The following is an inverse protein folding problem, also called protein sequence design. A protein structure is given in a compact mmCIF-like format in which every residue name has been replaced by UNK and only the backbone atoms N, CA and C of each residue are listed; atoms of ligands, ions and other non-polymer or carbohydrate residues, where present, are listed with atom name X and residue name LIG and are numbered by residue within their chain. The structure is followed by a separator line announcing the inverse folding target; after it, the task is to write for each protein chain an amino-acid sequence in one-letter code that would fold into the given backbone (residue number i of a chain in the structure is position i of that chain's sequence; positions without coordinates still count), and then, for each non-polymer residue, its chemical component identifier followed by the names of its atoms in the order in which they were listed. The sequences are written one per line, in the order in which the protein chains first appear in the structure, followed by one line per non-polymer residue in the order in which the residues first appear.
data_IF_719164219879
#
_entry.id   IF_719164219879
#
_cell.length_a   1.000
_cell.length_b   1.000
_cell.length_c   1.000
_cell.angle_alpha   90.00
_cell.angle_beta   90.00
_cell.angle_gamma   90.00
#
_symmetry.space_group_name_H-M   'P 1'
#
loop_
_entity.id
_entity.type
_entity.pdbx_description
1 polymer ?
#
# COMPACT_ATOMS: atom_id res chain seq x y z
N UNK A 1 -15.78 8.38 29.50
CA UNK A 1 -14.89 6.85 28.94
C UNK A 1 -15.41 7.08 27.63
N UNK A 2 -14.59 7.87 26.53
CA UNK A 2 -14.86 8.49 25.27
C UNK A 2 -15.02 7.07 24.78
N UNK A 3 -15.91 6.99 23.91
CA UNK A 3 -15.87 6.39 22.60
C UNK A 3 -15.94 7.12 21.75
N UNK A 4 -14.44 6.88 21.55
CA UNK A 4 -14.03 7.60 19.86
C UNK A 4 -14.40 6.70 19.15
N UNK A 5 -15.09 7.23 18.14
CA UNK A 5 -15.95 6.27 17.14
C UNK A 5 -14.44 5.32 16.43
N UNK A 6 -14.57 4.55 16.48
CA UNK A 6 -13.76 3.52 15.86
C UNK A 6 -13.84 3.30 14.77
N UNK A 7 -13.37 4.56 14.00
CA UNK A 7 -12.82 4.55 12.38
C UNK A 7 -11.84 4.04 12.19
N UNK A 8 -11.46 2.32 12.46
CA UNK A 8 -10.54 1.59 12.20
C UNK A 8 -10.89 0.68 12.51
N UNK A 9 -9.84 -0.99 12.11
CA UNK A 9 -9.92 -2.30 11.58
C UNK A 9 -10.13 -2.41 13.24
N UNK A 10 -11.31 -3.03 13.93
CA UNK A 10 -11.17 -3.77 15.12
C UNK A 10 -11.46 -5.64 14.82
N UNK A 11 -11.31 -5.79 16.08
CA UNK A 11 -11.60 -7.62 15.91
C UNK A 11 -12.62 -8.02 15.92
N UNK A 12 -13.87 -7.88 15.51
CA UNK A 12 -15.40 -8.47 15.79
C UNK A 12 -15.38 -9.89 16.71
N UNK A 13 -14.48 -10.69 16.74
CA UNK A 13 -14.64 -12.14 17.40
C UNK A 13 -12.60 -11.75 17.78
N UNK A 14 -12.90 -13.38 18.78
CA UNK A 14 -11.46 -13.35 18.85
C UNK A 14 -10.70 -14.05 17.72
N UNK A 15 -9.43 -14.22 17.65
CA UNK A 15 -8.90 -14.54 16.69
C UNK A 15 -7.22 -15.28 16.78
N UNK A 16 -6.76 -15.95 16.24
CA UNK A 16 -5.26 -16.20 15.64
C UNK A 16 -4.79 -15.98 14.67
N UNK A 17 -3.59 -14.53 14.73
CA UNK A 17 -3.06 -14.64 13.34
C UNK A 17 -1.67 -15.42 13.35
N UNK A 18 -1.61 -15.65 11.98
CA UNK A 18 -0.40 -16.40 11.03
C UNK A 18 0.81 -16.80 12.02
N UNK A 19 1.11 -15.74 12.80
CA UNK A 19 2.44 -15.61 14.09
C UNK A 19 1.89 -16.60 15.09
N UNK A 20 0.78 -16.59 15.26
CA UNK A 20 0.17 -17.47 16.67
C UNK A 20 0.05 -16.58 17.68
N UNK A 21 -0.11 -15.04 16.86
CA UNK A 21 -0.30 -14.39 18.20
C UNK A 21 -2.05 -13.61 18.26
N UNK A 22 -2.62 -13.80 19.45
CA UNK A 22 -3.77 -14.35 19.44
C UNK A 22 -4.64 -12.51 19.92
N UNK A 23 -5.21 -12.52 18.74
CA UNK A 23 -6.02 -11.62 18.73
C UNK A 23 -7.30 -11.49 19.46
N UNK A 24 -7.96 -10.42 20.75
CA UNK A 24 -9.21 -10.26 21.48
C UNK A 24 -10.17 -9.56 20.70
N UNK A 25 -11.73 -10.27 20.93
CA UNK A 25 -12.30 -9.26 20.21
C UNK A 25 -12.20 -7.49 20.98
N UNK A 26 -12.13 -6.40 20.29
CA UNK A 26 -12.08 -5.24 20.66
C UNK A 26 -11.00 -4.99 19.86
N UNK A 27 -9.99 -5.58 20.08
CA UNK A 27 -8.49 -5.40 19.64
C UNK A 27 -8.18 -4.64 18.43
N UNK A 28 -7.71 -3.59 18.00
CA UNK A 28 -7.45 -2.64 16.92
C UNK A 28 -6.26 -3.24 16.03
N UNK A 29 -6.25 -3.44 14.51
CA UNK A 29 -5.30 -3.98 13.86
C UNK A 29 -5.21 -3.13 13.11
N UNK A 30 -3.74 -2.67 13.00
CA UNK A 30 -3.16 -1.67 12.47
C UNK A 30 -2.07 -2.47 11.10
N UNK A 31 -2.12 -2.11 10.59
CA UNK A 31 -0.70 -2.03 9.46
C UNK A 31 -0.10 -0.29 9.16
N UNK A 32 0.95 -0.38 8.91
CA UNK A 32 1.95 1.03 8.38
C UNK A 32 2.10 0.63 7.01
N UNK A 33 1.71 1.14 6.31
CA UNK A 33 2.14 1.20 4.58
C UNK A 33 3.26 2.04 3.96
N UNK A 34 4.04 2.82 4.89
CA UNK A 34 4.76 3.69 5.08
C UNK A 34 6.19 2.98 5.48
N UNK A 35 5.80 2.04 6.61
CA UNK A 35 6.84 0.71 7.32
C UNK A 35 6.97 -0.39 6.18
N UNK A 36 6.19 -0.53 6.12
CA UNK A 36 5.69 -1.75 5.24
C UNK A 36 6.46 -1.69 4.26
N UNK A 37 6.65 -0.42 3.15
CA UNK A 37 6.78 -0.24 1.59
C UNK A 37 8.37 -0.05 2.10
N UNK A 38 8.76 -0.13 3.33
CA UNK A 38 10.67 0.20 3.62
C UNK A 38 11.32 -0.68 4.06
N UNK A 39 10.66 -1.90 4.71
CA UNK A 39 10.91 -3.21 5.45
C UNK A 39 12.25 -4.01 4.63
N UNK A 40 13.07 -4.36 4.81
CA UNK A 40 14.15 -5.01 4.16
C UNK A 40 13.57 -6.32 4.42
N UNK A 41 12.63 -7.34 4.86
CA UNK A 41 12.29 -8.06 4.55
C UNK A 41 11.40 -9.12 3.83
N UNK A 42 10.65 -7.35 3.16
CA UNK A 42 9.19 -7.43 2.57
C UNK A 42 10.47 -7.38 0.90
N UNK A 43 11.33 -6.10 0.94
CA UNK A 43 11.65 -5.95 -0.37
C UNK A 43 12.64 -5.72 -0.59
N UNK A 44 13.74 -6.67 0.42
CA UNK A 44 14.94 -6.97 -0.12
C UNK A 44 16.43 -5.80 0.37
N UNK A 45 17.32 -5.88 0.10
CA UNK A 45 18.27 -4.42 0.71
C UNK A 45 18.28 -3.25 -0.31
N UNK A 46 17.65 -3.01 -1.67
CA UNK A 46 16.77 -2.11 -2.06
C UNK A 46 15.77 -1.44 -1.52
N UNK A 47 15.15 -2.12 -0.15
CA UNK A 47 13.68 -1.48 0.40
C UNK A 47 13.68 0.40 0.09
N UNK A 48 14.97 0.91 0.41
CA UNK A 48 15.53 2.57 0.56
C UNK A 48 15.11 3.61 -1.01
N UNK A 49 15.62 2.54 -1.88
CA UNK A 49 15.91 2.86 -3.16
C UNK A 49 14.56 3.65 -3.77
N UNK A 50 14.55 4.19 -4.97
CA UNK A 50 13.52 4.64 -5.99
C UNK A 50 14.20 3.49 -7.06
N UNK A 51 13.83 2.91 -7.06
CA UNK A 51 13.94 1.69 -8.09
C UNK A 51 12.71 1.30 -9.04
N UNK A 52 12.24 1.84 -9.87
CA UNK A 52 10.89 1.61 -10.89
C UNK A 52 10.90 0.14 -11.73
N UNK A 53 12.47 -0.29 -11.82
CA UNK A 53 12.58 -1.63 -12.44
C UNK A 53 11.78 -2.73 -11.62
N UNK A 54 12.20 -2.49 -10.60
CA UNK A 54 10.83 -3.75 -9.77
C UNK A 54 9.52 -4.28 -10.16
N UNK A 55 9.02 -3.30 -10.62
CA UNK A 55 8.00 -3.35 -11.61
C UNK A 55 7.79 -4.08 -12.71
N UNK A 56 9.19 -3.89 -13.51
CA UNK A 56 8.66 -4.82 -14.50
C UNK A 56 10.10 -6.03 -15.06
N UNK A 57 9.23 -6.61 -15.78
CA UNK A 57 10.24 -7.84 -16.17
C UNK A 57 9.72 -8.25 -17.64
N UNK A 58 10.99 -8.00 -18.30
CA UNK A 58 11.12 -7.75 -19.58
C UNK A 58 10.64 -6.87 -20.48
N UNK A 59 10.72 -5.87 -19.93
CA UNK A 59 9.34 -4.64 -20.50
C UNK A 59 8.18 -4.99 -20.12
N UNK A 60 7.73 -5.85 -19.68
CA UNK A 60 5.95 -5.80 -19.12
C UNK A 60 5.66 -5.44 -17.64
N UNK A 61 5.16 -4.71 -17.40
CA UNK A 61 4.50 -4.18 -15.74
C UNK A 61 3.98 -5.72 -14.88
N UNK A 62 4.59 -5.78 -13.85
CA UNK A 62 4.17 -7.01 -12.90
C UNK A 62 3.86 -6.42 -11.71
N UNK A 63 2.35 -5.83 -11.29
CA UNK A 63 2.06 -5.81 -9.77
C UNK A 63 2.71 -6.70 -8.77
N UNK A 64 2.89 -5.97 -7.95
CA UNK A 64 3.23 -6.94 -6.49
C UNK A 64 1.79 -7.83 -6.20
N UNK A 65 1.69 -8.33 -5.07
CA UNK A 65 0.59 -8.65 -4.10
C UNK A 65 -0.33 -6.89 -3.36
N UNK A 66 -1.59 -6.71 -3.56
CA UNK A 66 -1.92 -5.94 -2.59
C UNK A 66 -1.77 -6.16 -1.33
N UNK A 67 -1.60 -7.25 -0.69
CA UNK A 67 -1.14 -7.27 1.33
C UNK A 67 0.42 -7.32 1.07
N UNK A 68 1.26 -6.94 0.12
CA UNK A 68 2.63 -6.54 0.01
C UNK A 68 3.07 -4.98 -0.32
N UNK A 69 2.13 -4.85 -1.05
CA UNK A 69 1.91 -3.54 -1.64
C UNK A 69 0.71 -2.36 -1.28
N UNK A 70 0.74 -1.84 0.09
CA UNK A 70 -0.71 -1.64 0.18
C UNK A 70 -1.39 -0.41 -0.22
N UNK A 71 -0.80 0.33 -1.19
CA UNK A 71 -0.89 2.04 -1.68
C UNK A 71 -2.30 2.03 -1.61
N UNK A 72 -3.53 1.20 -1.97
CA UNK A 72 -4.57 0.92 -2.06
C UNK A 72 -5.74 0.41 -1.50
N UNK A 73 -5.12 -0.55 -0.40
CA UNK A 73 -5.72 -1.15 0.79
C UNK A 73 -5.32 -2.39 -0.37
N UNK A 74 -6.31 -3.83 0.43
CA UNK A 74 -6.03 -5.19 0.12
C UNK A 74 -7.24 -5.65 0.54
N UNK A 75 -7.97 -6.61 -0.04
CA UNK A 75 -9.00 -7.27 0.31
C UNK A 75 -10.43 -6.81 -0.06
N UNK A 76 -11.85 -7.16 0.42
CA UNK A 76 -13.06 -6.69 0.44
C UNK A 76 -12.78 -5.07 0.47
N UNK A 77 -12.23 -4.64 0.96
CA UNK A 77 -12.20 -2.93 1.68
C UNK A 77 -11.16 -2.49 0.43
N UNK A 78 -10.35 -3.35 -0.34
CA UNK A 78 -9.78 -2.31 -1.26
C UNK A 78 -10.24 -0.76 -1.92
N UNK A 79 -9.08 0.01 -2.25
CA UNK A 79 -9.91 1.63 -2.54
C UNK A 79 -10.81 1.04 -3.61
N UNK A 80 -12.00 1.55 -4.07
CA UNK A 80 -12.74 1.55 -4.72
C UNK A 80 -12.15 2.58 -5.99
N UNK A 81 -11.26 3.69 -6.04
CA UNK A 81 -10.83 4.79 -6.95
C UNK A 81 -9.50 4.68 -7.53
N UNK A 82 -9.24 3.30 -7.46
CA UNK A 82 -7.64 2.47 -7.48
C UNK A 82 -7.31 2.96 -8.83
N UNK A 83 -8.73 2.50 -10.25
CA UNK A 83 -8.64 2.21 -11.08
C UNK A 83 -8.38 3.69 -11.69
N UNK A 84 -9.21 4.60 -11.28
CA UNK A 84 -9.35 5.60 -11.90
C UNK A 84 -8.25 6.80 -11.15
N UNK A 85 -7.71 6.13 -10.07
CA UNK A 85 -6.58 6.89 -9.81
C UNK A 85 -5.39 6.75 -10.72
N UNK A 86 -5.31 5.36 -10.89
CA UNK A 86 -4.00 5.02 -11.69
C UNK A 86 -4.34 5.92 -13.02
N UNK A 87 -5.25 5.85 -13.76
CA UNK A 87 -5.61 6.50 -15.06
C UNK A 87 -5.54 7.64 -14.86
N UNK A 88 -5.96 8.48 -13.51
CA UNK A 88 -5.72 9.83 -13.61
C UNK A 88 -4.02 9.99 -13.30
N UNK A 89 -3.16 9.61 -12.86
CA UNK A 89 -1.87 9.89 -12.58
C UNK A 89 -1.03 9.52 -14.08
N UNK A 90 -1.63 8.29 -14.79
CA UNK A 90 -1.06 8.29 -16.13
C UNK A 90 -1.26 9.66 -17.07
N UNK A 91 -2.60 9.80 -17.11
CA UNK A 91 -2.70 11.32 -18.04
C UNK A 91 -1.77 12.10 -17.69
N UNK A 92 -1.59 12.60 -16.54
CA UNK A 92 -1.47 13.94 -15.76
C UNK A 92 -0.11 13.37 -15.88
N UNK A 93 0.65 12.81 -15.87
CA UNK A 93 2.49 12.32 -15.82
C UNK A 93 2.82 12.46 -17.37
N UNK A 94 1.76 11.94 -18.14
CA UNK A 94 2.05 11.93 -19.29
C UNK A 94 1.97 13.48 -20.37
N UNK A 95 0.80 14.45 -19.58
CA UNK A 95 1.03 15.69 -20.17
C UNK A 95 1.96 16.56 -19.57
N UNK A 96 2.75 16.07 -18.36
CA UNK A 96 3.58 17.10 -17.41
C UNK A 96 5.01 17.04 -18.43
N UNK A 97 5.12 15.57 -18.79
CA UNK A 97 6.54 15.12 -19.46
C UNK A 97 6.69 15.55 -20.58
N UNK A 98 5.06 15.69 -21.50
CA UNK A 98 5.33 16.17 -22.77
C UNK A 98 5.57 17.76 -23.01
N UNK A 99 4.87 18.55 -22.22
CA UNK A 99 4.44 19.83 -22.16
C UNK A 99 5.08 20.40 -21.47
N UNK A 100 6.16 19.98 -20.51
CA UNK A 100 7.18 20.54 -19.60
C UNK A 100 8.73 19.78 -18.95
N UNK A 101 9.27 20.86 -18.86
CA UNK A 101 11.05 20.22 -18.46
C UNK A 101 10.68 20.45 -17.12
N UNK A 102 10.99 19.70 -16.17
CA UNK A 102 10.82 20.09 -14.54
C UNK A 102 12.46 19.86 -14.08
N UNK A 103 12.07 20.51 -13.23
CA UNK A 103 13.97 20.22 -12.32
C UNK A 103 13.54 20.33 -11.01
N UNK A 104 14.40 19.65 -9.74
CA UNK A 104 14.01 20.19 -8.61
C UNK A 104 15.09 21.27 -8.11
N UNK A 105 14.66 21.87 -7.33
CA UNK A 105 15.68 22.89 -6.92
C UNK A 105 16.62 22.33 -5.45
#
# INVERSE_FOLDING_TARGET
MLNIYEDGRCAETDDTLLDGFKLRKGDGAYYMAYAMGRMMHVWGDDAEEFKPERWIKNGIFQPESPFKFVSFHAGPRTCLGKDFAYRQMKIVSAALVHLFQVQIK
#
